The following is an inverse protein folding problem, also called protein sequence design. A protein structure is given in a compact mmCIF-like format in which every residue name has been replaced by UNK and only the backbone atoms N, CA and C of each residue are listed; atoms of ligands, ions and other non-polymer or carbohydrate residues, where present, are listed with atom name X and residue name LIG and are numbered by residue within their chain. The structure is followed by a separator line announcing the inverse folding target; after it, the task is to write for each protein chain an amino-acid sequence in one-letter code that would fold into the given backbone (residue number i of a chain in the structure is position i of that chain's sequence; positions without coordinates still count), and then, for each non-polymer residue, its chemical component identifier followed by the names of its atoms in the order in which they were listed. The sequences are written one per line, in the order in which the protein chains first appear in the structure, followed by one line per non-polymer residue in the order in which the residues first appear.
data_IF_693124954483
#
_entry.id   IF_693124954483
#
_cell.length_a   1.000
_cell.length_b   1.000
_cell.length_c   1.000
_cell.angle_alpha   90.00
_cell.angle_beta   90.00
_cell.angle_gamma   90.00
#
_symmetry.space_group_name_H-M   'P 1'
#
loop_
_entity.id
_entity.type
_entity.pdbx_description
1 polymer ?
#
# COMPACT_ATOMS: atom_id res chain seq x y z
N UNK A 1 -9.34 -23.28 -19.91
CA UNK A 1 -10.04 -22.96 -18.95
C UNK A 1 -10.17 -23.95 -17.49
N UNK A 2 -9.16 -24.47 -17.12
CA UNK A 2 -8.36 -25.36 -15.69
C UNK A 2 -7.39 -24.17 -15.42
N UNK A 3 -6.85 -23.64 -16.28
CA UNK A 3 -5.68 -22.85 -15.84
C UNK A 3 -6.05 -21.48 -15.25
N UNK A 4 -7.00 -20.81 -15.96
CA UNK A 4 -7.54 -19.88 -15.01
C UNK A 4 -8.50 -19.72 -13.90
N UNK A 5 -9.20 -20.81 -13.72
CA UNK A 5 -9.68 -21.05 -12.16
C UNK A 5 -8.84 -20.89 -11.07
N UNK A 6 -7.22 -22.13 -11.41
CA UNK A 6 -6.46 -22.13 -10.41
C UNK A 6 -5.86 -20.48 -10.18
N UNK A 7 -5.69 -19.63 -11.17
CA UNK A 7 -4.76 -18.53 -11.14
C UNK A 7 -6.14 -17.37 -10.22
N UNK A 8 -7.25 -17.63 -10.44
CA UNK A 8 -8.25 -16.76 -10.16
C UNK A 8 -8.32 -17.61 -8.47
N UNK A 9 -8.61 -18.56 -8.00
CA UNK A 9 -8.53 -19.07 -6.61
C UNK A 9 -7.27 -18.48 -5.78
N UNK A 10 -5.82 -18.28 -6.37
CA UNK A 10 -4.52 -18.11 -6.02
C UNK A 10 -4.70 -16.88 -5.78
N UNK A 11 -5.25 -15.80 -6.82
CA UNK A 11 -5.58 -14.29 -6.48
C UNK A 11 -6.45 -15.00 -5.71
N UNK A 12 -7.19 -14.79 -5.66
CA UNK A 12 -8.34 -14.22 -4.44
C UNK A 12 -7.30 -15.00 -2.48
N UNK A 13 -7.05 -15.72 -2.48
CA UNK A 13 -6.34 -16.82 -1.46
C UNK A 13 -5.46 -15.74 -1.22
N UNK A 14 -4.55 -15.15 -2.10
CA UNK A 14 -3.64 -13.96 -1.71
C UNK A 14 -4.04 -12.74 -0.86
N UNK A 15 -5.27 -12.38 -1.89
CA UNK A 15 -6.29 -11.17 -1.57
C UNK A 15 -6.33 -11.24 0.44
N UNK A 16 -7.31 -12.54 0.52
CA UNK A 16 -7.78 -12.93 1.36
C UNK A 16 -6.65 -13.15 2.64
N UNK A 17 -5.29 -13.44 2.52
CA UNK A 17 -4.15 -13.32 3.36
C UNK A 17 -3.88 -11.88 3.50
N UNK A 18 -3.89 -11.34 2.56
CA UNK A 18 -3.58 -9.36 2.41
C UNK A 18 -4.65 -8.98 3.64
N UNK A 19 -5.77 -9.34 3.19
CA UNK A 19 -6.65 -8.28 4.01
C UNK A 19 -7.01 -8.87 5.51
N UNK A 20 -6.51 -9.96 5.79
CA UNK A 20 -6.67 -11.12 7.24
C UNK A 20 -5.53 -10.37 7.91
N UNK A 21 -4.20 -10.18 7.30
CA UNK A 21 -3.13 -9.23 8.22
C UNK A 21 -3.26 -7.87 7.96
N UNK A 22 -3.64 -6.93 7.11
CA UNK A 22 -4.35 -5.73 7.13
C UNK A 22 -4.83 -5.15 8.61
N UNK A 23 -6.08 -6.25 8.61
CA UNK A 23 -7.05 -6.20 9.85
C UNK A 23 -6.31 -6.13 11.37
N UNK A 24 -5.21 -7.48 11.21
CA UNK A 24 -4.76 -7.48 12.28
C UNK A 24 -3.59 -6.76 12.71
N UNK A 25 -3.28 -5.77 11.77
CA UNK A 25 -1.75 -5.02 11.95
C UNK A 25 -2.65 -3.64 11.98
N UNK A 26 -4.02 -2.98 11.15
CA UNK A 26 -4.38 -1.84 11.47
C UNK A 26 -5.61 -1.84 12.56
N UNK A 27 -6.75 -3.17 12.77
CA UNK A 27 -7.44 -2.56 13.35
C UNK A 27 -7.70 -3.60 14.58
N UNK A 28 -6.88 -4.18 14.89
CA UNK A 28 -6.03 -4.95 16.43
C UNK A 28 -5.36 -4.70 16.87
N UNK A 29 -4.15 -4.12 16.38
CA UNK A 29 -2.90 -3.79 16.75
C UNK A 29 -2.07 -5.00 16.87
N UNK A 30 -2.30 -6.17 16.54
CA UNK A 30 -1.73 -7.39 16.97
C UNK A 30 -1.17 -8.11 15.46
N UNK A 31 -0.34 -7.18 15.10
CA UNK A 31 0.48 -8.44 14.06
C UNK A 31 1.15 -9.74 13.96
N UNK A 32 0.76 -10.39 12.94
CA UNK A 32 0.80 -12.24 12.83
C UNK A 32 1.99 -12.67 12.48
N UNK A 33 2.26 -11.57 11.56
CA UNK A 33 3.35 -11.87 10.53
C UNK A 33 4.40 -11.18 10.77
N UNK A 34 5.65 -11.06 10.39
CA UNK A 34 6.43 -9.97 10.19
C UNK A 34 6.83 -9.13 8.63
N UNK A 35 6.70 -8.00 9.07
CA UNK A 35 6.70 -6.87 7.62
C UNK A 35 6.97 -7.38 6.13
N UNK A 36 8.40 -8.25 6.73
CA UNK A 36 8.52 -9.11 4.68
C UNK A 36 7.95 -9.74 4.45
N UNK A 37 7.07 -10.38 5.59
CA UNK A 37 6.03 -11.99 5.43
C UNK A 37 5.07 -10.89 4.17
N UNK A 38 5.05 -10.14 4.72
CA UNK A 38 3.73 -9.26 4.25
C UNK A 38 3.89 -8.77 3.14
N UNK A 39 5.05 -7.71 2.77
CA UNK A 39 5.46 -7.50 1.56
C UNK A 39 5.55 -8.79 0.55
N UNK A 40 5.79 -9.87 1.29
CA UNK A 40 5.92 -11.05 -0.09
C UNK A 40 4.69 -11.18 -0.65
N UNK A 41 3.71 -11.15 0.41
CA UNK A 41 2.21 -11.85 0.10
C UNK A 41 2.06 -11.03 -0.88
N UNK A 42 1.78 -9.45 -0.87
CA UNK A 42 1.59 -8.36 -1.93
C UNK A 42 2.02 -8.22 -3.09
N UNK A 43 3.34 -8.45 -3.07
CA UNK A 43 4.53 -9.01 -4.21
C UNK A 43 3.69 -10.00 -5.21
N UNK A 44 3.61 -11.26 -4.40
CA UNK A 44 3.31 -12.36 -5.10
C UNK A 44 1.63 -11.57 -6.32
N UNK A 45 0.93 -11.35 -4.84
CA UNK A 45 -0.51 -11.40 -5.65
C UNK A 45 -0.40 -10.02 -6.36
N UNK A 46 0.53 -9.18 -6.75
CA UNK A 46 0.69 -7.92 -7.36
C UNK A 46 0.96 -8.49 -8.92
N UNK A 47 2.23 -9.21 -8.84
CA UNK A 47 3.22 -9.93 -10.00
C UNK A 47 2.05 -11.03 -11.07
N UNK A 48 1.61 -11.84 -9.73
CA UNK A 48 -0.03 -12.65 -10.66
C UNK A 48 -0.68 -11.38 -11.51
N UNK A 49 -1.66 -10.20 -10.98
CA UNK A 49 -2.51 -9.40 -10.98
C UNK A 49 -1.83 -8.78 -12.65
N UNK A 50 -0.38 -8.51 -12.30
CA UNK A 50 0.53 -7.78 -13.45
C UNK A 50 0.44 -8.60 -14.77
N UNK A 51 0.67 -10.07 -14.33
CA UNK A 51 0.80 -11.05 -15.27
C UNK A 51 -0.29 -11.33 -16.11
N UNK A 52 -1.95 -11.35 -15.17
CA UNK A 52 -3.34 -11.43 -15.75
C UNK A 52 -3.89 -10.37 -15.25
N UNK A 53 -3.96 -9.36 -16.25
CA UNK A 53 -4.77 -8.68 -15.42
C UNK A 53 -6.31 -8.05 -16.21
N UNK A 54 -6.66 -9.50 -16.71
CA UNK A 54 -7.96 -9.57 -17.24
C UNK A 54 -8.97 -10.47 -16.17
N UNK A 55 -8.39 -10.90 -15.37
CA UNK A 55 -8.90 -12.15 -14.54
C UNK A 55 -9.67 -11.51 -13.06
N UNK A 56 -9.50 -10.65 -12.85
CA UNK A 56 -10.06 -9.65 -12.13
C UNK A 56 -10.42 -8.42 -12.01
N UNK A 57 -11.62 -8.38 -11.44
CA UNK A 57 -12.34 -6.68 -11.60
C UNK A 57 -11.38 -5.49 -10.92
N UNK A 58 -11.93 -4.53 -10.95
CA UNK A 58 -10.95 -3.39 -10.72
C UNK A 58 -10.75 -2.59 -8.73
N UNK A 59 -11.83 -3.81 -8.28
CA UNK A 59 -12.30 -2.96 -7.26
C UNK A 59 -11.40 -3.61 -6.01
N UNK A 60 -10.26 -4.43 -6.39
CA UNK A 60 -9.33 -5.17 -5.82
C UNK A 60 -8.44 -4.36 -4.90
N UNK A 61 -8.76 -3.02 -4.57
CA UNK A 61 -7.30 -2.17 -3.84
C UNK A 61 -6.50 -2.59 -2.84
N UNK A 62 -5.68 -2.90 -2.69
CA UNK A 62 -4.86 -3.05 -1.23
C UNK A 62 -5.01 -1.95 -0.30
N UNK A 63 -5.43 -1.90 0.38
CA UNK A 63 -5.06 -0.92 1.46
C UNK A 63 -6.18 -1.40 3.01
N UNK A 64 -5.83 -0.58 4.34
CA UNK A 64 -6.54 -1.08 4.96
C UNK A 64 -7.49 -0.07 4.80
N UNK A 65 -9.08 -0.17 5.33
CA UNK A 65 -9.96 0.31 5.75
C UNK A 65 -9.54 1.25 7.22
N UNK A 66 -10.77 2.19 6.73
CA UNK A 66 -10.37 3.21 7.79
C UNK A 66 -11.35 2.63 9.09
N UNK A 67 -11.08 3.03 10.50
CA UNK A 67 -11.24 2.63 11.16
C UNK A 67 -12.76 2.78 11.64
N UNK A 68 -13.55 2.71 12.03
CA UNK A 68 -15.14 2.66 12.47
C UNK A 68 -14.87 3.65 14.27
N UNK A 69 -13.26 3.52 14.78
CA UNK A 69 -13.74 4.31 15.52
C UNK A 69 -13.40 5.90 15.56
N UNK A 70 -13.34 6.19 14.94
CA UNK A 70 -12.46 7.82 14.37
C UNK A 70 -13.66 8.49 13.37
N UNK A 71 -13.86 9.27 12.87
CA UNK A 71 -14.65 10.21 11.91
C UNK A 71 -13.56 9.95 11.18
N UNK A 72 -14.03 9.49 9.69
CA UNK A 72 -13.56 9.32 8.57
C UNK A 72 -13.29 10.76 7.95
N UNK A 73 -12.14 11.02 7.25
CA UNK A 73 -11.38 12.42 6.51
C UNK A 73 -11.43 11.90 5.21
N UNK A 74 -12.15 12.73 4.51
CA UNK A 74 -10.95 12.49 2.89
C UNK A 74 -10.38 12.93 2.53
N UNK A 75 -9.10 12.50 2.10
CA UNK A 75 -7.66 13.69 1.95
C UNK A 75 -8.02 14.49 0.81
N UNK A 76 -7.36 15.66 0.48
CA UNK A 76 -7.52 16.75 -0.01
C UNK A 76 -7.01 16.72 -1.28
N UNK A 77 -5.34 15.38 -1.05
CA UNK A 77 -4.64 15.14 -2.10
C UNK A 77 -4.13 13.46 -1.57
N UNK A 78 -4.35 12.59 -2.49
CA UNK A 78 -4.08 11.06 -2.49
C UNK A 78 -3.11 10.91 -1.71
N UNK A 79 -2.72 10.48 -0.34
CA UNK A 79 -1.61 9.97 0.29
C UNK A 79 -1.24 8.79 -0.49
N UNK A 80 -0.38 8.61 -1.18
CA UNK A 80 0.29 7.17 -2.42
C UNK A 80 1.30 6.74 -1.09
N UNK A 81 1.79 5.70 -1.73
CA UNK A 81 2.82 4.66 -0.68
C UNK A 81 3.68 4.81 -2.01
N UNK A 82 4.85 4.68 -1.20
CA UNK A 82 6.60 4.47 -2.04
C UNK A 82 6.57 2.99 -2.65
N UNK A 83 7.12 3.21 -3.55
CA UNK A 83 7.38 1.96 -4.34
C UNK A 83 8.68 1.19 -3.68
N UNK A 84 8.74 0.20 -3.52
CA UNK A 84 9.84 -0.67 -2.88
C UNK A 84 10.83 -1.19 -3.86
N UNK A 85 12.04 -1.04 -3.62
CA UNK A 85 13.30 -1.83 -4.22
C UNK A 85 13.96 -2.80 -3.68
N UNK A 86 13.50 -4.21 -4.15
CA UNK A 86 14.67 -5.14 -3.19
C UNK A 86 15.68 -5.76 -4.28
N UNK A 87 16.33 -5.29 -4.89
CA UNK A 87 17.23 -5.14 -5.75
C UNK A 87 18.05 -4.58 -6.62
N UNK A 88 19.13 -4.45 -6.77
CA UNK A 88 19.46 -3.41 -7.79
C UNK A 88 19.63 -3.33 -8.98
N UNK A 89 18.85 -4.26 -9.56
CA UNK A 89 18.38 -4.19 -10.82
C UNK A 89 17.15 -3.77 -10.99
N UNK A 90 16.00 -3.33 -9.59
CA UNK A 90 14.73 -2.78 -9.88
C UNK A 90 15.12 -0.98 -9.56
N UNK A 91 16.17 -0.89 -8.42
CA UNK A 91 16.76 0.36 -8.47
C UNK A 91 16.97 1.13 -9.59
N UNK A 92 18.31 0.40 -10.10
CA UNK A 92 18.40 0.81 -11.72
C UNK A 92 17.63 1.17 -12.60
N UNK A 93 16.42 0.55 -12.43
CA UNK A 93 14.75 0.56 -13.38
C UNK A 93 14.39 2.60 -13.29
N UNK A 94 14.66 1.99 -11.77
CA UNK A 94 13.67 3.36 -11.03
C UNK A 94 14.90 4.31 -11.21
N UNK A 95 16.20 4.37 -11.25
CA UNK A 95 16.82 5.56 -11.69
C UNK A 95 17.03 6.08 -13.20
N UNK A 96 16.90 5.07 -13.83
CA UNK A 96 16.56 5.36 -15.38
C UNK A 96 15.31 5.64 -15.90
N UNK A 97 14.48 5.60 -15.05
CA UNK A 97 13.16 6.30 -15.19
C UNK A 97 12.62 8.13 -14.70
N UNK A 98 14.10 8.21 -13.75
CA UNK A 98 13.82 9.50 -13.22
C UNK A 98 15.39 9.99 -14.06
N UNK A 99 15.27 11.30 -14.75
CA UNK A 99 15.88 12.27 -15.41
C UNK A 99 17.31 11.75 -15.65
N UNK A 100 18.68 11.83 -15.77
CA UNK A 100 19.63 11.49 -15.85
C UNK A 100 20.46 12.97 -15.31
N UNK A 101 19.72 13.74 -14.87
CA UNK A 101 19.78 15.07 -14.78
C UNK A 101 20.05 15.83 -13.22
N UNK A 102 18.71 15.13 -12.73
CA UNK A 102 18.39 15.04 -11.34
C UNK A 102 19.37 14.53 -10.02
N UNK A 103 19.37 15.32 -9.25
CA UNK A 103 20.16 15.00 -8.10
C UNK A 103 19.15 14.26 -7.11
N UNK A 104 19.67 13.56 -6.45
CA UNK A 104 19.37 12.11 -5.65
C UNK A 104 19.69 12.05 -4.27
N UNK A 105 18.99 12.45 -3.60
CA UNK A 105 19.09 12.33 -2.07
C UNK A 105 18.86 11.02 -1.16
N UNK A 106 19.85 10.82 -0.62
CA UNK A 106 19.07 9.33 0.32
C UNK A 106 19.17 9.35 1.60
N UNK A 107 18.01 9.20 2.59
CA UNK A 107 17.50 9.47 3.37
C UNK A 107 16.74 7.78 4.37
N UNK A 108 16.99 7.48 5.69
CA UNK A 108 16.11 6.65 6.12
C UNK A 108 14.32 6.86 6.09
N UNK A 109 14.81 5.13 5.49
CA UNK A 109 12.73 5.41 5.96
C UNK A 109 12.19 5.35 7.10
N UNK A 110 11.59 6.25 7.68
CA UNK A 110 11.44 5.92 9.22
C UNK A 110 10.09 5.09 8.81
N UNK A 111 9.98 4.33 9.93
CA UNK A 111 8.99 3.41 10.47
C UNK A 111 8.55 4.06 11.30
N UNK A 112 6.96 4.09 10.67
CA UNK A 112 5.59 4.69 11.66
C UNK A 112 4.34 5.06 11.02
N UNK A 113 3.46 5.48 11.62
CA UNK A 113 2.47 6.03 11.02
C UNK A 113 2.63 7.76 10.05
N UNK A 114 1.85 6.78 8.97
CA UNK A 114 2.20 8.27 8.10
C UNK A 114 0.75 8.77 8.66
N UNK A 115 0.95 10.63 8.72
CA UNK A 115 0.13 11.17 9.04
C UNK A 115 -0.12 12.69 7.82
N UNK A 116 -1.18 13.26 7.75
CA UNK A 116 -1.31 14.43 7.13
C UNK A 116 -2.13 15.24 7.72
N UNK A 117 -1.31 16.20 7.71
CA UNK A 117 -1.34 17.35 8.74
C UNK A 117 -1.79 18.62 7.76
N UNK A 118 -2.86 19.86 8.16
CA UNK A 118 -3.55 20.77 7.40
C UNK A 118 -3.25 21.87 8.30
N UNK A 119 -2.85 22.69 7.94
CA UNK A 119 -2.99 24.23 8.69
C UNK A 119 -3.79 25.29 7.36
N UNK A 120 -4.39 25.99 8.13
CA UNK A 120 -4.88 27.17 7.61
C UNK A 120 -4.68 28.67 8.44
N UNK A 121 -4.01 29.14 7.45
CA UNK A 121 -3.83 30.70 8.14
C UNK A 121 -2.65 30.46 9.64
N UNK A 122 -1.65 29.39 9.35
CA UNK A 122 -0.87 29.26 10.59
C UNK A 122 -1.39 28.43 11.55
N UNK A 123 -2.47 28.40 11.75
CA UNK A 123 -3.13 27.49 12.77
C UNK A 123 -3.77 26.23 12.03
N UNK A 124 -3.21 25.01 12.84
CA UNK A 124 -3.34 23.26 12.84
C UNK A 124 -4.92 23.21 13.01
N UNK A 125 -5.35 22.82 11.38
CA UNK A 125 -6.95 22.47 11.33
C UNK A 125 -7.17 21.23 11.38
N UNK A 126 -6.56 20.26 11.11
CA UNK A 126 -6.44 18.81 10.94
C UNK A 126 -5.56 17.92 10.93
N UNK A 127 -5.66 17.02 11.49
CA UNK A 127 -4.66 15.64 11.72
C UNK A 127 -5.49 14.31 10.90
N UNK A 128 -5.02 13.94 10.44
CA UNK A 128 -5.21 12.35 9.61
C UNK A 128 -4.34 11.32 9.39
N UNK A 129 -4.94 10.11 9.56
CA UNK A 129 -3.93 8.63 9.32
C UNK A 129 -4.51 8.48 7.40
N UNK A 130 -3.43 8.08 7.47
CA UNK A 130 -3.08 7.41 5.92
C UNK A 130 -4.55 7.11 5.12
N UNK A 131 -4.97 5.95 6.37
CA UNK A 131 -6.00 4.70 5.57
C UNK A 131 -5.52 4.29 3.99
N UNK A 132 -6.54 4.41 3.39
CA UNK A 132 -6.80 3.98 2.10
C UNK A 132 -5.77 4.41 1.15
N UNK A 133 -5.47 5.52 1.59
CA UNK A 133 -5.17 6.86 0.97
C UNK A 133 -6.10 7.85 0.58
N UNK A 134 -7.27 8.08 0.00
CA UNK A 134 -8.14 8.40 0.06
C UNK A 134 -8.80 8.88 1.11
N UNK A 135 -9.36 8.16 1.96
CA UNK A 135 -9.64 8.57 3.45
C UNK A 135 -9.54 7.91 4.44
N UNK A 136 -8.71 8.96 5.33
CA UNK A 136 -7.91 8.52 6.56
C UNK A 136 -8.65 8.51 8.17
N UNK A 137 -8.41 8.50 9.61
CA UNK A 137 -9.17 8.40 10.55
C UNK A 137 -8.41 9.85 11.25
#
# INVERSE_FOLDING_TARGET
MSNDNDIINKLKNLKSQIDHHNKKYYEDDNPEIEDWEYDKLKREFEDLRNMFPNLLSIDDEIGGAPSEKFSHVNHKIRMESLHDSFSYDELEKFYNKVSNKERFVVEPKIDGISLSIEYENGILTRASTRGNGYVGD
#
